data_IF_196226487868
#
_entry.id   IF_196226487868
#
_cell.length_a   1.000
_cell.length_b   1.000
_cell.length_c   1.000
_cell.angle_alpha   90.00
_cell.angle_beta   90.00
_cell.angle_gamma   90.00
#
_symmetry.space_group_name_H-M   'P 1'
#
loop_
_entity.id
_entity.type
_entity.pdbx_description
1 polymer ?
#
# COMPACT_ATOMS: atom_id res chain seq x y z
N UNK A 1 -14.23 11.81 -2.98
CA UNK A 1 -14.43 11.02 -4.22
C UNK A 1 -13.92 9.32 -3.25
N UNK A 2 -14.50 8.54 -4.25
CA UNK A 2 -14.38 7.37 -4.14
C UNK A 2 -13.29 6.56 -4.64
N UNK A 3 -12.82 5.96 -3.95
CA UNK A 3 -11.03 5.33 -4.15
C UNK A 3 -11.25 4.60 -5.73
N UNK A 4 -10.68 4.84 -6.55
CA UNK A 4 -10.48 3.95 -8.26
C UNK A 4 -9.12 3.50 -8.12
N UNK A 5 -8.05 3.97 -7.79
CA UNK A 5 -6.68 3.39 -7.89
C UNK A 5 -5.81 3.03 -6.01
N UNK A 6 -5.94 1.90 -6.09
CA UNK A 6 -4.72 1.66 -5.35
C UNK A 6 -3.44 1.30 -5.78
N UNK A 7 -2.35 1.68 -5.17
CA UNK A 7 -1.18 0.98 -5.49
C UNK A 7 -0.74 0.36 -4.58
N UNK A 8 0.00 -1.03 -4.48
CA UNK A 8 0.74 -1.71 -3.68
C UNK A 8 2.03 -1.89 -3.70
N UNK A 9 3.28 -1.68 -2.66
CA UNK A 9 4.48 -2.02 -2.86
C UNK A 9 4.57 -2.74 -1.91
N UNK A 10 5.46 -4.30 -1.75
CA UNK A 10 6.01 -5.19 -2.35
C UNK A 10 4.88 -6.18 -2.55
N UNK A 11 5.26 -6.61 -3.85
CA UNK A 11 4.49 -7.94 -4.43
C UNK A 11 4.97 -9.03 -4.02
N UNK A 12 4.92 -9.18 -2.51
CA UNK A 12 5.21 -10.59 -2.29
C UNK A 12 3.92 -11.40 -2.32
N UNK A 13 3.84 -12.40 -1.32
CA UNK A 13 2.90 -13.16 -0.90
C UNK A 13 1.51 -12.51 -0.65
N UNK A 14 1.99 -11.50 0.21
CA UNK A 14 0.98 -10.59 1.05
C UNK A 14 0.35 -9.92 0.17
N UNK A 15 1.29 -9.24 -0.60
CA UNK A 15 0.83 -8.03 -1.23
C UNK A 15 0.28 -8.40 -2.64
N UNK A 16 0.85 -9.21 -3.56
CA UNK A 16 0.13 -9.74 -4.84
C UNK A 16 -1.15 -10.22 -4.38
N UNK A 17 -1.28 -11.07 -3.43
CA UNK A 17 -2.88 -11.65 -3.07
C UNK A 17 -4.27 -10.27 -2.33
N UNK A 18 -3.34 -9.82 -1.88
CA UNK A 18 -4.59 -8.52 -1.41
C UNK A 18 -4.79 -7.31 -2.45
N UNK A 19 -3.63 -7.56 -3.73
CA UNK A 19 -3.96 -6.34 -5.24
C UNK A 19 -4.84 -7.33 -6.17
N UNK A 20 -4.63 -9.14 -6.08
CA UNK A 20 -5.70 -9.76 -6.73
C UNK A 20 -7.36 -9.53 -5.90
N UNK A 21 -7.16 -9.47 -4.66
CA UNK A 21 -8.56 -9.21 -4.27
C UNK A 21 -9.45 -7.90 -4.46
N UNK A 22 -8.56 -6.85 -4.68
CA UNK A 22 -9.00 -5.57 -4.40
C UNK A 22 -9.38 -5.39 -6.28
N UNK A 23 -8.54 -5.77 -7.19
CA UNK A 23 -9.02 -5.51 -8.58
C UNK A 23 -10.16 -6.73 -9.22
N UNK A 24 -10.39 -8.08 -8.44
CA UNK A 24 -11.49 -8.90 -8.35
C UNK A 24 -12.86 -7.50 -7.44
N UNK A 25 -12.72 -7.03 -6.81
CA UNK A 25 -13.75 -5.89 -6.26
C UNK A 25 -13.94 -4.70 -7.09
N UNK A 26 -12.99 -4.46 -7.94
CA UNK A 26 -13.49 -3.21 -9.36
C UNK A 26 -12.84 -2.32 -9.06
N UNK A 27 -11.41 -2.87 -8.16
CA UNK A 27 -9.96 -1.83 -8.28
C UNK A 27 -9.16 -1.54 -9.33
N UNK A 28 -8.89 -0.50 -9.43
CA UNK A 28 -7.11 -0.71 -10.73
C UNK A 28 -6.31 -0.84 -9.44
N UNK A 29 -5.21 -1.60 -9.62
CA UNK A 29 -4.25 -2.03 -8.98
C UNK A 29 -2.67 -1.46 -9.65
N UNK A 30 -1.96 -1.05 -8.98
CA UNK A 30 -0.91 -0.31 -9.78
C UNK A 30 0.26 -1.00 -8.82
N UNK A 31 1.68 -0.82 -9.61
CA UNK A 31 2.83 -1.04 -8.74
C UNK A 31 3.99 -0.69 -9.37
N UNK A 32 5.21 -0.50 -8.37
CA UNK A 32 6.58 -0.11 -9.46
C UNK A 32 7.31 -1.06 -9.43
N UNK A 33 7.34 -1.91 -10.57
CA UNK A 33 8.19 -2.93 -10.02
C UNK A 33 9.77 -2.87 -10.82
N UNK A 34 9.99 -1.68 -10.67
CA UNK A 34 11.24 -1.33 -11.15
C UNK A 34 12.76 -1.92 -9.83
N UNK A 35 13.58 -2.86 -10.15
CA UNK A 35 14.54 -3.54 -9.08
C UNK A 35 14.22 -4.28 -8.66
N UNK A 36 12.84 -4.61 -9.08
CA UNK A 36 11.73 -5.80 -8.37
C UNK A 36 12.43 -7.31 -9.12
N UNK A 37 12.06 -8.30 -8.30
CA UNK A 37 12.59 -9.91 -8.78
C UNK A 37 12.28 -10.10 -9.80
N UNK A 38 12.60 -10.99 -10.32
CA UNK A 38 11.32 -11.85 -11.37
C UNK A 38 10.35 -12.45 -11.11
N UNK A 39 10.18 -13.23 -9.66
CA UNK A 39 9.50 -13.65 -8.79
C UNK A 39 8.07 -12.77 -8.83
N UNK A 40 8.52 -11.24 -8.00
CA UNK A 40 7.65 -10.38 -7.37
C UNK A 40 6.89 -10.00 -9.10
N UNK A 41 7.53 -9.45 -10.50
CA UNK A 41 7.12 -9.21 -11.36
C UNK A 41 6.28 -10.52 -11.68
N UNK A 42 6.56 -12.01 -11.69
CA UNK A 42 5.29 -12.98 -12.41
C UNK A 42 4.23 -12.56 -10.97
N UNK A 43 4.12 -12.46 -10.09
CA UNK A 43 3.13 -12.13 -8.67
C UNK A 43 2.61 -11.34 -9.39
N UNK A 44 2.99 -9.77 -9.64
CA UNK A 44 1.90 -9.18 -9.95
C UNK A 44 1.44 -9.19 -11.46
N UNK A 45 1.87 -10.18 -12.12
CA UNK A 45 0.77 -10.34 -13.32
C UNK A 45 0.23 -11.43 -12.88
N UNK A 46 -0.19 -12.22 -12.02
CA UNK A 46 -1.10 -13.36 -12.08
C UNK A 46 -1.76 -12.28 -11.03
N UNK A 47 -1.73 -11.55 -10.21
CA UNK A 47 -3.10 -10.85 -10.05
C UNK A 47 -3.23 -9.77 -10.50
N UNK A 48 -3.21 -9.48 -11.76
CA UNK A 48 -3.67 -8.46 -12.78
C UNK A 48 -3.09 -6.84 -12.09
N UNK A 49 -1.91 -6.75 -11.49
CA UNK A 49 -1.08 -5.36 -11.04
C UNK A 49 -0.19 -4.85 -12.09
N UNK A 50 -0.75 -3.46 -12.14
CA UNK A 50 -0.33 -3.14 -13.68
C UNK A 50 0.92 -2.10 -12.95
N UNK A 51 2.23 -2.63 -13.80
CA UNK A 51 3.50 -1.56 -13.41
C UNK A 51 2.98 -0.55 -14.23
N UNK A 52 3.56 0.81 -13.32
CA UNK A 52 3.56 1.92 -13.95
C UNK A 52 4.96 2.85 -14.36
N UNK A 53 6.00 1.86 -13.80
CA UNK A 53 7.58 2.36 -14.37
C UNK A 53 8.04 2.71 -13.21
N UNK A 54 7.49 3.83 -12.60
CA UNK A 54 8.40 4.74 -11.91
C UNK A 54 7.77 5.31 -10.51
N UNK A 55 8.11 5.72 -9.60
CA UNK A 55 7.45 6.25 -8.34
C UNK A 55 6.51 7.64 -8.54
N UNK A 56 7.22 8.00 -9.15
CA UNK A 56 6.26 9.74 -9.13
C UNK A 56 4.73 9.20 -10.38
N UNK A 57 5.16 8.50 -11.41
CA UNK A 57 3.93 8.07 -12.01
C UNK A 57 2.83 7.12 -10.87
N UNK A 58 3.07 5.86 -10.08
CA UNK A 58 2.80 6.08 -9.13
C UNK A 58 2.05 6.91 -8.32
N UNK A 59 2.51 7.67 -7.67
CA UNK A 59 1.89 8.57 -6.66
C UNK A 59 0.97 9.19 -7.05
N UNK A 60 1.24 9.95 -8.29
CA UNK A 60 0.24 10.51 -9.39
C UNK A 60 -0.75 9.68 -9.46
N UNK A 61 -1.04 8.55 -10.04
CA UNK A 61 -2.12 7.38 -10.33
C UNK A 61 -3.05 7.16 -9.01
N UNK A 62 -2.42 6.86 -8.10
CA UNK A 62 -2.73 6.16 -6.99
C UNK A 62 -3.62 7.02 -5.99
N UNK A 63 -4.89 6.90 -5.63
CA UNK A 63 -5.51 7.35 -4.66
C UNK A 63 -5.11 6.80 -3.16
N UNK A 64 -4.73 5.67 -3.08
CA UNK A 64 -3.81 5.12 -1.72
C UNK A 64 -2.94 4.49 -1.88
N UNK A 65 -1.80 4.10 -0.89
CA UNK A 65 -0.42 3.12 -1.36
C UNK A 65 -0.65 2.81 -0.46
N UNK A 66 -0.28 1.75 -0.46
CA UNK A 66 -0.17 0.42 0.71
C UNK A 66 1.33 -0.39 0.60
N UNK A 67 2.24 -0.08 1.71
CA UNK A 67 3.03 -0.63 1.76
C UNK A 67 3.29 -1.88 2.38
N UNK A 68 3.91 -2.86 1.61
CA UNK A 68 3.53 -4.24 2.24
C UNK A 68 4.53 -4.93 2.05
N UNK A 69 5.93 -4.75 3.03
CA UNK A 69 6.97 -5.52 2.73
C UNK A 69 7.92 -5.63 3.96
N UNK A 70 8.75 -6.25 4.22
CA UNK A 70 9.65 -6.35 5.36
C UNK A 70 9.78 -5.18 5.83
N UNK A 71 10.09 -5.23 7.28
CA UNK A 71 9.97 -3.88 8.07
C UNK A 71 11.79 -3.19 7.67
N UNK A 72 12.46 -3.87 7.25
CA UNK A 72 13.90 -3.76 7.41
C UNK A 72 13.76 -2.56 6.06
N UNK A 73 13.21 -2.70 4.68
CA UNK A 73 12.35 -1.88 3.67
C UNK A 73 11.50 -0.72 4.25
N UNK A 74 11.08 -0.83 4.68
CA UNK A 74 10.13 -0.03 5.06
C UNK A 74 10.21 2.06 5.43
N UNK A 75 11.40 2.12 5.68
CA UNK A 75 11.65 3.51 6.27
C UNK A 75 12.42 4.10 4.79
N UNK A 76 12.97 3.27 3.82
CA UNK A 76 13.72 3.85 2.86
C UNK A 76 12.52 3.98 1.88
N UNK A 77 11.28 3.36 1.48
CA UNK A 77 10.75 3.72 0.87
C UNK A 77 9.41 4.69 1.04
N UNK A 78 9.30 4.40 2.68
CA UNK A 78 8.68 5.71 2.78
C UNK A 78 9.29 7.03 2.74
N UNK A 79 10.46 7.28 2.71
CA UNK A 79 11.34 8.65 2.47
C UNK A 79 11.39 8.56 0.88
N UNK A 80 11.19 7.85 -0.02
CA UNK A 80 11.52 7.50 -1.57
C UNK A 80 10.00 7.84 -1.96
N UNK A 81 8.66 7.62 -1.25
CA UNK A 81 7.59 8.28 -1.41
C UNK A 81 7.57 9.42 -1.33
N UNK A 82 7.93 9.57 -0.37
CA UNK A 82 7.86 11.09 0.16
C UNK A 82 8.70 12.49 -0.69
N UNK A 83 9.41 11.51 -1.11
CA UNK A 83 10.31 12.89 -2.31
C UNK A 83 9.78 12.67 -3.42
N UNK A 84 8.94 11.47 -4.05
CA UNK A 84 7.94 11.12 -5.17
C UNK A 84 6.65 12.36 -4.80
N UNK A 85 6.23 12.02 -3.45
CA UNK A 85 4.99 13.43 -3.76
C UNK A 85 5.43 14.80 -3.82
N UNK A 86 6.81 15.20 -3.22
CA UNK A 86 7.13 16.43 -3.23
C UNK A 86 7.17 16.98 -4.87
N UNK A 87 8.02 15.75 -5.86
CA UNK A 87 8.04 15.95 -6.99
C UNK A 87 6.78 16.52 -7.82
N UNK A 88 5.80 15.69 -7.72
CA UNK A 88 4.71 15.42 -8.35
C UNK A 88 3.76 15.95 -8.29
N UNK A 89 3.62 16.93 -6.73
CA UNK A 89 2.74 17.23 -6.27
C UNK A 89 1.50 16.67 -5.76
N UNK A 90 0.82 15.21 -6.12
CA UNK A 90 0.46 14.74 -6.20
C UNK A 90 0.35 14.22 -4.36
N UNK A 91 -1.48 13.72 -3.79
CA UNK A 91 -0.94 13.61 -2.40
C UNK A 91 -2.10 12.48 -1.92
N UNK A 92 -1.58 11.16 -2.31
CA UNK A 92 -2.08 10.11 -2.18
C UNK A 92 -2.08 9.38 -0.69
N UNK A 93 -3.07 8.80 0.34
CA UNK A 93 -3.03 8.46 1.32
C UNK A 93 -1.99 6.95 1.54
N UNK A 94 -0.92 7.17 2.22
CA UNK A 94 -0.08 6.54 2.76
C UNK A 94 -0.14 5.35 3.74
N UNK A 95 -0.01 4.24 3.79
CA UNK A 95 -0.67 3.25 4.68
C UNK A 95 0.48 2.44 4.57
N UNK A 96 1.51 2.61 5.71
CA UNK A 96 2.07 1.56 6.86
C UNK A 96 1.89 0.08 7.23
N UNK A 97 1.69 -0.64 6.28
CA UNK A 97 1.39 -2.00 6.78
C UNK A 97 2.09 -3.12 7.48
N UNK A 98 3.47 -2.50 7.80
CA UNK A 98 4.27 -3.48 8.08
C UNK A 98 4.55 -3.17 9.27
N UNK A 99 4.70 -4.19 10.13
CA UNK A 99 5.54 -4.77 12.08
C UNK A 99 6.74 -3.61 12.17
N UNK A 100 6.39 -2.45 12.06
CA UNK A 100 7.62 -1.65 12.63
C UNK A 100 7.97 -1.02 14.24
N UNK A 101 8.14 -0.52 14.41
CA UNK A 101 8.92 0.31 15.55
C UNK A 101 8.52 1.26 16.36
N UNK A 102 7.58 2.08 17.22
CA UNK A 102 6.72 3.05 16.96
C UNK A 102 7.53 4.18 16.66
N UNK A 103 9.21 4.07 16.90
CA UNK A 103 9.77 5.58 16.43
C UNK A 103 9.74 5.58 14.58
N UNK A 104 10.24 4.44 14.22
CA UNK A 104 10.27 4.25 13.07
C UNK A 104 9.14 4.51 12.06
N UNK A 105 7.82 4.62 12.51
CA UNK A 105 6.49 4.81 12.01
C UNK A 105 6.20 6.06 11.92
N UNK A 106 6.63 6.77 13.26
CA UNK A 106 6.78 8.43 13.69
C UNK A 106 7.45 9.28 12.02
N UNK A 107 8.67 8.12 12.21
CA UNK A 107 9.64 9.15 11.06
C UNK A 107 8.78 9.21 9.76
N UNK A 108 8.67 7.97 9.66
CA UNK A 108 7.92 8.00 8.13
C UNK A 108 6.84 8.85 7.73
N UNK A 109 5.78 8.80 8.94
CA UNK A 109 4.46 9.79 8.91
C UNK A 109 4.76 11.09 8.81
N UNK A 110 6.16 11.71 9.58
CA UNK A 110 6.50 13.12 9.57
C UNK A 110 6.67 13.20 8.29
N UNK A 111 7.90 12.43 7.55
CA UNK A 111 8.05 12.63 6.38
C UNK A 111 7.02 12.63 4.84
N UNK A 112 6.08 11.91 5.08
CA UNK A 112 4.52 11.51 4.47
C UNK A 112 3.94 13.18 4.68
N UNK A 113 3.64 13.58 5.66
CA UNK A 113 3.32 14.70 5.79
C UNK A 113 3.71 16.30 5.65
N UNK A 114 4.96 15.92 5.83
CA UNK A 114 6.36 17.26 5.36
C UNK A 114 5.84 17.42 4.06
N UNK A 115 5.62 16.02 3.10
CA UNK A 115 5.56 16.12 1.85
C UNK A 115 3.43 16.52 0.95
N UNK A 116 2.89 16.51 2.20
CA UNK A 116 1.84 17.30 1.80
C UNK A 116 0.79 16.29 1.90
N UNK A 117 0.81 14.91 2.44
CA UNK A 117 0.59 13.68 2.17
C UNK A 117 -0.46 12.80 3.76
N UNK A 118 -1.73 12.64 3.29
CA UNK A 118 -1.86 11.58 4.75
C UNK A 118 -1.19 10.37 4.94
N UNK A 119 -1.26 10.15 6.25
CA UNK A 119 -0.47 9.02 6.55
C UNK A 119 -0.99 8.25 7.84
N UNK A 120 -1.40 6.92 7.83
CA UNK A 120 -1.94 5.64 8.43
C UNK A 120 -0.67 4.68 8.70
N UNK A 121 -0.87 4.19 10.28
CA UNK A 121 -0.29 2.99 10.06
C UNK A 121 -1.06 1.95 10.53
N UNK A 122 -1.02 0.97 10.12
CA UNK A 122 -1.46 -0.52 9.73
C UNK A 122 -1.14 -1.48 10.38
N UNK A 123 -1.65 -2.50 11.20
CA UNK A 123 -0.88 -4.09 11.31
C UNK A 123 -1.61 -5.06 9.95
N UNK A 124 -1.61 -5.94 9.44
CA UNK A 124 -1.82 -6.98 8.85
C UNK A 124 -2.12 -8.12 9.31
N UNK A 125 -3.39 -8.39 9.86
CA UNK A 125 -3.38 -10.07 10.99
C UNK A 125 -4.45 -10.75 9.70
N UNK A 126 -3.56 -12.63 10.12
CA UNK A 126 -4.38 -13.03 9.10
C UNK A 126 -3.73 -13.95 7.73
N UNK A 127 -4.35 -14.43 7.30
CA UNK A 127 -4.06 -15.19 5.84
C UNK A 127 -3.91 -14.49 4.97
N UNK A 128 -3.26 -14.84 3.90
CA UNK A 128 -3.54 -13.84 2.54
C UNK A 128 -4.83 -14.38 1.75
N UNK A 129 -5.24 -13.33 0.86
CA UNK A 129 -6.68 -13.38 0.45
C UNK A 129 -6.41 -14.86 -0.56
N UNK A 130 -7.99 -15.73 -0.03
CA UNK A 130 -8.10 -16.96 -0.77
C UNK A 130 -7.57 -17.72 -0.67
N UNK A 131 -6.56 -17.90 0.61
CA UNK A 131 -6.32 -19.14 1.32
C UNK A 131 -6.82 -19.30 2.29
N UNK A 132 -7.07 -20.81 2.63
CA UNK A 132 -7.31 -21.14 4.23
C UNK A 132 -7.03 -20.18 5.42
N UNK A 133 -8.58 -20.02 6.12
CA UNK A 133 -8.47 -18.70 6.91
C UNK A 133 -9.19 -17.90 6.79
N UNK A 134 -9.30 -16.93 7.94
CA UNK A 134 -9.70 -15.68 8.11
C UNK A 134 -9.35 -14.71 7.19
N UNK A 135 -10.12 -13.93 6.36
CA UNK A 135 -9.47 -13.12 5.75
C UNK A 135 -8.44 -11.93 6.04
N UNK A 136 -7.47 -11.38 5.66
CA UNK A 136 -6.55 -10.58 6.29
C UNK A 136 -7.27 -9.28 7.00
N UNK A 137 -7.23 -9.12 7.87
CA UNK A 137 -7.54 -7.45 8.95
C UNK A 137 -6.48 -6.46 8.98
N UNK A 138 -6.77 -5.42 8.89
CA UNK A 138 -6.07 -4.23 8.36
C UNK A 138 -6.58 -3.30 9.70
N UNK A 139 -5.59 -3.69 10.76
CA UNK A 139 -5.98 -3.23 11.98
C UNK A 139 -5.50 -1.33 11.71
N UNK A 140 -6.22 -0.35 11.81
CA UNK A 140 -5.75 1.11 11.28
C UNK A 140 -5.62 1.62 12.52
N UNK A 141 -4.92 2.57 13.10
CA UNK A 141 -4.26 3.44 14.07
C UNK A 141 -4.29 5.05 13.73
N UNK A 142 -4.60 5.14 14.62
CA UNK A 142 -4.71 7.46 14.40
C UNK A 142 -6.47 7.73 13.52
N UNK A 143 -6.53 8.73 13.83
CA UNK A 143 -7.88 9.66 13.49
C UNK A 143 -7.64 9.66 12.40
N UNK A 144 -6.61 9.21 11.20
CA UNK A 144 -6.96 9.29 9.42
C UNK A 144 -7.08 8.22 9.11
N UNK A 145 -8.35 7.79 8.84
CA UNK A 145 -8.49 6.38 8.19
C UNK A 145 -8.42 6.60 7.00
N UNK A 146 -9.67 8.34 6.64
CA UNK A 146 -9.56 8.23 5.01
C UNK A 146 -10.06 7.29 3.86
N UNK A 147 -9.29 7.43 2.45
CA UNK A 147 -9.18 6.46 1.86
C UNK A 147 -9.18 4.56 2.37
N UNK A 148 -8.59 4.44 3.39
CA UNK A 148 -8.43 2.92 4.26
C UNK A 148 -9.78 2.30 4.23
N UNK A 149 -10.84 3.23 4.97
CA UNK A 149 -11.96 2.13 5.18
C UNK A 149 -12.80 1.99 4.03
N UNK A 150 -12.81 2.55 2.96
CA UNK A 150 -13.13 2.41 1.63
C UNK A 150 -12.64 1.30 1.00
N UNK A 151 -11.80 0.50 1.60
CA UNK A 151 -11.55 -0.88 0.90
C UNK A 151 -12.43 -1.86 1.82
N UNK A 152 -12.36 -1.60 3.11
CA UNK A 152 -13.30 -2.85 3.59
C UNK A 152 -14.27 -3.46 2.85
N UNK A 153 -14.38 -4.55 3.24
CA UNK A 153 -15.26 -5.94 2.72
C UNK A 153 -15.02 -5.90 0.53
N UNK A 154 -13.69 -5.52 0.27
CA UNK A 154 -13.49 -5.69 -1.13
C UNK A 154 -11.79 -6.67 -1.12
N UNK A 155 -12.68 -7.91 -0.29
CA UNK A 155 -11.28 -8.69 -0.23
C UNK A 155 -10.33 -9.06 0.97
N UNK A 156 -10.61 -7.49 1.89
CA UNK A 156 -9.43 -7.71 2.97
C UNK A 156 -10.63 -6.76 4.12
N UNK A 157 -10.81 -6.95 5.28
CA UNK A 157 -11.18 -6.39 6.14
C UNK A 157 -10.23 -4.64 6.76
N UNK A 158 -11.24 -4.15 7.45
CA UNK A 158 -10.57 -2.65 7.58
C UNK A 158 -10.77 -2.55 8.75
N UNK A 159 -10.23 -2.80 10.40
CA UNK A 159 -10.55 -2.41 11.68
C UNK A 159 -10.05 -1.53 11.87
N UNK A 160 -10.67 -0.29 12.51
CA UNK A 160 -10.44 1.48 13.27
C UNK A 160 -9.77 0.96 14.44
#
# INVERSE_FOLDING_TARGET
MPIKTVAIMGVGDMGHAVGQALRASGLDVISCLNGRSEHSRNLAKVAGIRDVGNLELMVSEADIILSIMPPSAAEGFGNDIAAAIKASGSTPMFVECNAIAPDTTRRIGASIHAAGARYTDAGIIGSAPGRPGSPPRFYASGPELGHLLELDGKGIKVMP
#
